data_IF_968710006432
#
_entry.id   IF_968710006432
#
_cell.length_a   1.000
_cell.length_b   1.000
_cell.length_c   1.000
_cell.angle_alpha   90.00
_cell.angle_beta   90.00
_cell.angle_gamma   90.00
#
_symmetry.space_group_name_H-M   'P 1'
#
loop_
_entity.id
_entity.type
_entity.pdbx_description
1 polymer ?
#
# COMPACT_ATOMS: atom_id res chain seq x y z
N UNK A 1 17.96 7.53 -8.39
CA UNK A 1 16.95 7.71 -7.07
C UNK A 1 16.16 6.82 -6.90
N UNK A 2 15.59 6.73 -6.05
CA UNK A 2 14.14 6.11 -5.13
C UNK A 2 13.16 7.24 -5.35
N UNK A 3 12.18 6.76 -4.28
CA UNK A 3 11.20 7.43 -3.77
C UNK A 3 10.28 6.93 -2.33
N UNK A 4 10.22 7.38 -2.00
CA UNK A 4 9.81 7.20 -0.14
C UNK A 4 8.39 7.78 0.22
N UNK A 5 7.05 7.02 0.38
CA UNK A 5 6.06 7.22 0.56
C UNK A 5 5.70 7.18 2.06
N UNK A 6 5.62 7.96 2.75
CA UNK A 6 5.09 8.31 4.35
C UNK A 6 3.99 9.24 4.45
N UNK A 7 3.37 9.28 5.72
CA UNK A 7 2.68 10.54 6.08
C UNK A 7 2.98 11.42 7.42
N UNK A 8 2.37 12.59 7.16
CA UNK A 8 2.42 13.41 8.50
C UNK A 8 1.70 13.70 9.24
N UNK A 9 0.57 12.69 9.15
CA UNK A 9 -0.20 12.16 10.53
C UNK A 9 0.25 11.27 11.20
N UNK A 10 0.19 11.23 12.89
CA UNK A 10 1.17 10.79 13.91
C UNK A 10 0.31 9.07 13.69
N UNK A 11 -1.24 9.51 13.42
CA UNK A 11 -1.65 8.11 13.69
C UNK A 11 -2.01 7.27 12.43
N UNK A 12 -2.00 7.62 11.54
CA UNK A 12 -2.39 6.88 9.89
C UNK A 12 -1.22 7.44 9.08
N UNK A 13 -1.06 6.20 8.45
CA UNK A 13 0.10 6.47 7.02
C UNK A 13 -1.52 6.86 6.33
N UNK A 14 -2.75 5.94 5.80
CA UNK A 14 -3.76 6.12 5.00
C UNK A 14 -4.68 5.21 5.97
N UNK A 15 -5.83 6.28 5.60
CA UNK A 15 -7.35 5.38 6.20
C UNK A 15 -7.83 4.82 4.77
N UNK A 16 -7.61 4.67 3.85
CA UNK A 16 -8.14 4.17 2.63
C UNK A 16 -9.00 5.67 1.56
N UNK A 17 -10.03 5.07 0.95
CA UNK A 17 -10.58 5.71 0.24
C UNK A 17 -11.80 7.10 1.74
N UNK A 18 -12.27 8.14 0.60
CA UNK A 18 -13.03 9.17 1.40
C UNK A 18 -14.48 8.09 0.64
N UNK A 19 -15.07 7.26 1.53
CA UNK A 19 -16.34 6.97 1.38
C UNK A 19 -16.84 8.04 1.75
N UNK A 20 -17.07 9.11 2.32
CA UNK A 20 -18.28 9.91 3.20
C UNK A 20 -18.16 11.14 1.98
N UNK A 21 -17.44 11.41 1.03
CA UNK A 21 -17.28 11.99 -0.34
C UNK A 21 -17.67 11.18 -1.35
N UNK A 22 -17.37 10.10 -1.41
CA UNK A 22 -17.96 9.15 -2.54
C UNK A 22 -19.97 8.64 -2.35
N UNK A 23 -20.13 8.39 -0.96
CA UNK A 23 -21.36 8.62 -1.09
C UNK A 23 -22.44 10.30 -0.92
N UNK A 24 -21.45 10.87 -0.97
CA UNK A 24 -22.51 12.53 -1.32
C UNK A 24 -23.01 12.53 -2.65
N UNK A 25 -24.23 12.79 -2.99
CA UNK A 25 -24.88 12.74 -4.17
C UNK A 25 -24.47 14.05 -4.82
N UNK A 26 -23.98 14.80 -4.02
CA UNK A 26 -23.05 16.54 -4.88
C UNK A 26 -22.15 16.36 -5.56
N UNK A 27 -20.99 15.78 -4.76
CA UNK A 27 -20.15 14.61 -5.78
C UNK A 27 -20.12 13.58 -6.47
N UNK A 28 -21.55 13.42 -7.07
CA UNK A 28 -21.70 12.19 -7.48
C UNK A 28 -23.19 12.16 -8.13
N UNK A 29 -23.68 12.97 -8.39
CA UNK A 29 -25.54 13.82 -9.26
C UNK A 29 -25.53 12.44 -9.69
N UNK A 30 -24.81 11.89 -11.04
CA UNK A 30 -25.24 11.22 -12.03
C UNK A 30 -24.95 9.54 -11.75
N UNK A 31 -23.86 9.32 -10.47
CA UNK A 31 -23.00 8.23 -10.42
C UNK A 31 -22.07 8.13 -11.33
N UNK A 32 -21.99 8.87 -12.32
CA UNK A 32 -20.48 8.57 -13.11
C UNK A 32 -18.95 8.63 -12.61
N UNK A 33 -19.04 9.72 -11.53
CA UNK A 33 -17.61 10.57 -10.99
C UNK A 33 -17.53 9.35 -9.97
N UNK A 34 -18.12 8.05 -9.49
CA UNK A 34 -17.49 6.70 -8.96
C UNK A 34 -16.74 6.20 -9.62
N UNK A 35 -17.42 5.70 -11.18
CA UNK A 35 -16.49 5.07 -11.85
C UNK A 35 -15.23 5.40 -12.49
N UNK A 36 -15.51 7.04 -12.65
CA UNK A 36 -13.96 7.67 -12.76
C UNK A 36 -13.44 7.98 -11.95
N UNK A 37 -13.20 8.15 -10.34
CA UNK A 37 -12.75 7.66 -9.56
C UNK A 37 -11.99 6.39 -8.81
N UNK A 38 -13.16 5.36 -9.13
CA UNK A 38 -12.57 4.03 -9.20
C UNK A 38 -11.20 3.85 -10.39
N UNK A 39 -11.80 4.04 -11.73
CA UNK A 39 -10.29 3.76 -12.76
C UNK A 39 -8.85 4.76 -12.45
N UNK A 40 -9.46 6.18 -12.06
CA UNK A 40 -7.87 7.04 -11.78
C UNK A 40 -7.22 6.55 -10.32
N UNK A 41 -8.48 6.05 -9.62
CA UNK A 41 -7.44 5.30 -8.31
C UNK A 41 -7.00 4.20 -8.37
N UNK A 42 -6.90 2.58 -9.51
CA UNK A 42 -6.77 1.64 -10.38
C UNK A 42 -5.38 2.11 -10.83
N UNK A 43 -5.65 3.32 -11.71
CA UNK A 43 -4.40 3.93 -12.96
C UNK A 43 -3.36 4.50 -11.40
N UNK A 44 -3.84 4.81 -10.52
CA UNK A 44 -2.61 5.62 -9.99
C UNK A 44 -2.05 4.18 -9.37
N UNK A 45 -1.96 3.11 -8.66
CA UNK A 45 -2.03 1.66 -8.15
C UNK A 45 -1.30 1.30 -8.99
N UNK A 46 -1.42 0.81 -10.34
CA UNK A 46 -0.51 0.83 -11.41
C UNK A 46 0.57 1.31 -11.72
N UNK A 47 0.57 3.01 -11.88
CA UNK A 47 1.30 3.78 -11.91
C UNK A 47 2.70 3.63 -10.80
N UNK A 48 2.14 3.39 -9.44
CA UNK A 48 2.93 2.45 -8.47
C UNK A 48 3.73 1.79 -8.65
N UNK A 49 3.55 0.61 -8.83
CA UNK A 49 3.57 -1.15 -8.63
C UNK A 49 4.73 -0.79 -10.08
N UNK A 50 4.63 -0.04 -11.07
CA UNK A 50 5.61 -0.09 -12.42
C UNK A 50 6.21 1.15 -12.07
N UNK A 51 6.28 1.79 -11.38
CA UNK A 51 7.48 2.69 -11.27
C UNK A 51 9.14 2.36 -11.83
N UNK A 52 9.48 3.48 -12.80
CA UNK A 52 10.61 2.90 -13.46
C UNK A 52 11.67 3.38 -12.10
N UNK A 53 11.43 3.28 -11.11
CA UNK A 53 12.23 3.49 -9.70
C UNK A 53 12.32 2.46 -8.54
N UNK A 54 12.99 2.38 -7.78
CA UNK A 54 13.30 1.75 -6.53
C UNK A 54 11.85 2.43 -5.41
N UNK A 55 10.77 1.97 -5.06
CA UNK A 55 10.19 2.75 -3.58
C UNK A 55 9.87 1.94 -2.35
N UNK A 56 9.70 2.70 -1.59
CA UNK A 56 9.80 2.70 -0.82
C UNK A 56 8.51 2.95 0.76
N UNK A 57 8.06 2.09 0.94
CA UNK A 57 6.61 2.79 1.58
C UNK A 57 7.18 2.58 3.66
N UNK A 58 7.03 3.48 4.38
CA UNK A 58 7.42 4.10 5.37
C UNK A 58 6.22 4.54 6.09
N UNK A 59 5.47 3.08 6.88
CA UNK A 59 4.30 3.25 7.46
C UNK A 59 4.23 3.59 8.71
N UNK A 60 3.97 4.91 8.85
CA UNK A 60 4.14 5.95 10.17
C UNK A 60 2.74 5.65 11.27
N UNK A 61 1.97 4.57 10.64
CA UNK A 61 0.67 4.42 11.25
C UNK A 61 -0.55 3.15 10.71
N UNK A 62 -1.90 3.41 11.07
CA UNK A 62 -2.59 2.72 10.50
C UNK A 62 -2.69 3.04 9.17
N UNK A 63 -2.80 1.75 8.21
CA UNK A 63 -3.36 1.56 6.43
C UNK A 63 -4.34 0.58 6.65
N UNK A 64 -5.29 0.96 6.33
CA UNK A 64 -6.26 0.37 6.11
C UNK A 64 -7.14 0.52 4.30
N UNK A 65 -8.02 -0.39 4.51
CA UNK A 65 -8.23 -0.51 2.65
C UNK A 65 -7.55 0.04 1.91
N UNK A 66 -7.94 1.17 1.30
CA UNK A 66 -7.32 1.51 -0.20
C UNK A 66 -5.51 1.86 0.46
N UNK A 67 -5.42 2.23 1.51
CA UNK A 67 -4.40 2.71 2.11
C UNK A 67 -3.32 1.66 2.25
N UNK A 68 -3.69 0.13 2.74
CA UNK A 68 -3.36 -0.96 2.81
C UNK A 68 -2.69 -0.99 1.32
N UNK A 69 -3.36 -1.16 0.59
CA UNK A 69 -3.17 -1.39 -1.10
C UNK A 69 -2.47 -0.48 -1.43
N UNK A 70 -1.98 0.96 -1.00
CA UNK A 70 -0.88 1.96 -1.70
C UNK A 70 0.03 1.47 -0.97
N UNK A 71 0.35 0.72 0.25
CA UNK A 71 1.36 0.28 0.48
C UNK A 71 1.69 -0.65 0.38
N UNK A 72 1.36 -1.95 -0.24
CA UNK A 72 1.55 -2.60 -1.27
C UNK A 72 1.69 -3.34 -2.63
N UNK A 73 1.34 -1.15 -3.30
CA UNK A 73 2.60 -1.11 -4.40
C UNK A 73 3.58 -0.89 -4.53
N UNK A 74 4.22 -0.15 -3.22
CA UNK A 74 5.85 -0.39 -2.95
C UNK A 74 6.62 -1.70 -2.89
N UNK A 75 7.53 -1.21 -3.68
CA UNK A 75 8.99 -2.69 -3.48
C UNK A 75 9.00 -2.99 -2.08
N UNK A 76 9.19 -1.74 -1.37
CA UNK A 76 9.83 -2.49 0.41
C UNK A 76 8.66 -1.57 1.11
N UNK A 77 8.38 -2.13 2.15
CA UNK A 77 7.64 -1.50 2.96
C UNK A 77 8.33 -1.68 4.51
N UNK A 78 8.38 -0.59 5.67
CA UNK A 78 8.94 -0.63 6.82
C UNK A 78 7.54 0.02 7.38
N UNK A 79 7.59 -0.76 8.65
CA UNK A 79 6.52 -0.67 9.20
C UNK A 79 6.76 0.27 10.73
N UNK A 80 6.25 0.82 11.48
CA UNK A 80 6.48 1.12 12.93
C UNK A 80 5.89 0.03 13.55
N UNK A 81 6.87 -0.29 15.27
CA UNK A 81 6.68 -1.40 15.88
C UNK A 81 5.67 -1.25 16.84
N UNK A 82 5.75 -0.05 17.28
CA UNK A 82 4.94 0.27 18.46
C UNK A 82 3.30 1.06 18.65
N UNK A 83 2.87 1.00 17.42
CA UNK A 83 1.57 1.59 16.69
C UNK A 83 1.17 1.37 15.07
N UNK A 84 0.02 1.28 15.19
CA UNK A 84 -0.71 0.65 14.09
C UNK A 84 -1.16 -0.83 13.43
N UNK A 85 -2.16 -0.42 12.37
CA UNK A 85 -2.29 -1.97 11.90
C UNK A 85 -2.47 -1.73 10.61
N UNK A 86 -1.92 -2.91 9.56
CA UNK A 86 -2.28 -2.94 7.94
C UNK A 86 -3.63 -4.04 8.39
N UNK A 87 -4.78 -3.57 7.34
CA UNK A 87 -6.07 -3.97 7.27
C UNK A 87 -6.39 -4.01 6.34
N UNK A 88 -7.07 -5.09 5.26
CA UNK A 88 -7.56 -5.17 4.48
C UNK A 88 -9.63 -4.98 4.86
N UNK A 89 -9.78 -4.23 4.80
CA UNK A 89 -11.20 -3.82 6.40
C UNK A 89 -12.70 -4.10 5.81
N UNK A 90 -12.61 -3.98 4.31
CA UNK A 90 -13.43 -4.24 3.02
C UNK A 90 -14.65 -5.55 3.69
N UNK A 91 -14.28 -6.12 4.16
CA UNK A 91 -15.50 -7.37 4.96
C UNK A 91 -16.20 -6.81 6.06
N UNK A 92 -15.04 -6.02 6.73
CA UNK A 92 -16.11 -5.60 8.09
C UNK A 92 -16.95 -4.40 7.87
N UNK A 93 -17.15 -3.43 6.26
CA UNK A 93 -17.89 -2.38 6.26
C UNK A 93 -19.12 -2.98 5.19
N UNK A 94 -18.79 -4.35 4.96
CA UNK A 94 -19.81 -5.01 3.98
C UNK A 94 -19.51 -5.02 2.29
N UNK A 95 -17.88 -4.61 2.57
CA UNK A 95 -17.52 -4.12 0.62
C UNK A 95 -16.86 -5.47 0.10
N UNK A 96 -16.81 -5.75 -1.23
CA UNK A 96 -15.82 -6.61 -1.61
C UNK A 96 -15.29 -6.10 -2.30
N UNK A 97 -13.76 -6.71 -2.34
CA UNK A 97 -12.42 -6.03 -2.75
C UNK A 97 -12.64 -6.99 -4.46
N UNK A 98 -12.67 -5.69 -5.37
CA UNK A 98 -13.08 -5.97 -6.58
C UNK A 98 -11.66 -7.18 -7.39
N UNK A 99 -11.61 -7.63 -8.26
CA UNK A 99 -10.97 -8.60 -8.92
C UNK A 99 -9.40 -7.96 -8.75
N UNK A 100 -9.15 -6.65 -9.16
CA UNK A 100 -8.25 -6.15 -9.86
C UNK A 100 -7.13 -5.82 -8.39
N UNK A 101 -7.54 -4.95 -7.46
CA UNK A 101 -6.97 -5.05 -6.35
C UNK A 101 -6.69 -6.68 -5.50
N UNK A 102 -7.90 -7.49 -5.54
CA UNK A 102 -7.37 -8.82 -5.31
C UNK A 102 -5.94 -9.61 -5.90
N UNK A 103 -5.84 -8.82 -6.88
CA UNK A 103 -4.47 -9.33 -7.84
C UNK A 103 -3.69 -8.77 -7.12
N UNK A 104 -3.30 -7.24 -6.77
CA UNK A 104 -2.24 -6.77 -5.77
C UNK A 104 -1.94 -7.48 -4.76
N UNK A 105 -3.33 -7.94 -3.73
CA UNK A 105 -2.85 -8.20 -2.50
C UNK A 105 -2.52 -9.90 -2.94
N UNK A 106 -2.92 -10.76 -3.90
CA UNK A 106 -2.42 -12.10 -3.89
C UNK A 106 -0.50 -11.85 -4.60
N UNK A 107 -0.58 -10.64 -5.28
CA UNK A 107 0.86 -11.04 -5.59
C UNK A 107 2.03 -10.26 -5.06
N UNK A 108 1.56 -9.53 -4.04
CA UNK A 108 2.09 -8.76 -2.57
C UNK A 108 2.11 -9.38 -1.64
N UNK A 109 1.75 -10.39 -1.17
CA UNK A 109 1.15 -11.00 -0.01
C UNK A 109 1.58 -12.66 0.33
N UNK A 110 2.40 -12.93 0.95
CA UNK A 110 2.36 -14.57 1.31
C UNK A 110 1.05 -14.97 1.01
N UNK A 111 1.24 -16.54 0.57
CA UNK A 111 -0.16 -16.79 0.26
C UNK A 111 -1.19 -17.49 1.45
N UNK A 112 -0.29 -17.90 2.60
CA UNK A 112 -0.80 -18.44 4.10
C UNK A 112 -1.22 -17.05 4.40
N UNK A 113 -0.45 -15.87 4.25
CA UNK A 113 -1.26 -15.08 5.31
C UNK A 113 -2.57 -14.02 4.01
N UNK A 114 -2.52 -14.40 3.07
CA UNK A 114 -3.48 -13.98 1.94
C UNK A 114 -5.55 -14.38 2.39
N UNK A 115 -5.54 -15.41 2.81
CA UNK A 115 -6.99 -15.30 3.60
C UNK A 115 -7.38 -15.09 4.75
N UNK A 116 -6.60 -14.98 5.48
CA UNK A 116 -6.96 -14.16 6.46
C UNK A 116 -6.92 -12.36 6.41
N UNK A 117 -6.01 -11.67 5.73
CA UNK A 117 -5.95 -10.76 5.28
C UNK A 117 -7.15 -9.83 4.17
N UNK A 118 -7.49 -10.66 3.58
CA UNK A 118 -8.99 -10.29 2.36
C UNK A 118 -10.32 -10.92 2.94
N UNK A 119 -10.05 -12.05 3.73
CA UNK A 119 -11.22 -12.52 3.47
C UNK A 119 -11.61 -12.76 5.19
N UNK A 120 -10.85 -12.72 6.17
CA UNK A 120 -11.02 -12.66 7.85
C UNK A 120 -10.98 -11.19 7.96
N UNK A 121 -10.34 -10.40 7.68
CA UNK A 121 -9.95 -8.92 7.59
C UNK A 121 -8.86 -8.38 8.71
N UNK A 122 -8.43 -9.46 8.90
CA UNK A 122 -7.04 -9.62 10.09
C UNK A 122 -6.75 -8.43 9.62
N UNK A 123 -5.96 -7.91 11.08
CA UNK A 123 -5.40 -6.90 11.75
C UNK A 123 -3.94 -6.96 12.05
N UNK A 124 -3.28 -6.24 10.85
CA UNK A 124 -1.41 -6.75 11.59
C UNK A 124 -0.75 -5.88 12.11
N UNK A 125 -0.49 -6.05 13.13
CA UNK A 125 0.52 -5.57 13.71
C UNK A 125 1.81 -5.08 12.72
N UNK A 126 2.87 -4.43 13.11
CA UNK A 126 4.41 -4.33 12.71
C UNK A 126 4.62 -5.35 13.11
N UNK A 127 5.10 -6.63 14.25
CA UNK A 127 5.37 -7.96 14.67
C UNK A 127 4.79 -8.83 13.62
N UNK A 128 3.80 -8.75 13.51
CA UNK A 128 2.93 -10.47 12.94
C UNK A 128 3.15 -10.31 11.60
N UNK A 129 3.12 -8.40 11.09
CA UNK A 129 3.03 -8.52 9.52
C UNK A 129 4.36 -8.81 8.84
N UNK A 130 5.85 -8.42 9.72
CA UNK A 130 6.75 -9.11 9.95
C UNK A 130 6.93 -10.87 9.74
N UNK A 131 6.62 -11.46 10.32
CA UNK A 131 6.55 -12.63 10.70
C UNK A 131 5.98 -13.03 9.37
N UNK A 132 4.84 -12.86 9.19
CA UNK A 132 3.70 -12.88 7.98
C UNK A 132 4.79 -12.64 6.74
N UNK A 133 5.79 -11.84 6.69
CA UNK A 133 6.37 -11.49 4.96
C UNK A 133 5.36 -10.54 4.65
N UNK A 134 4.49 -10.50 5.28
CA UNK A 134 3.71 -8.67 4.58
C UNK A 134 4.47 -7.41 4.21
N UNK A 135 5.49 -7.46 5.06
CA UNK A 135 6.59 -5.87 5.36
C UNK A 135 8.14 -6.81 5.30
N UNK A 136 9.13 -5.76 5.42
CA UNK A 136 10.75 -6.11 5.08
C UNK A 136 11.20 -6.12 6.64
N UNK A 137 10.51 -4.80 7.29
CA UNK A 137 11.26 -4.53 8.05
C UNK A 137 10.21 -3.94 9.44
N UNK A 138 11.00 -3.98 10.55
CA UNK A 138 9.82 -3.06 11.34
C UNK A 138 10.95 -1.77 12.38
N UNK A 139 10.99 -0.88 12.73
CA UNK A 139 11.33 -0.04 13.65
C UNK A 139 10.57 0.72 14.51
N UNK A 140 11.22 1.86 15.82
CA UNK A 140 10.33 2.67 16.31
C UNK A 140 10.25 3.74 15.49
N UNK A 141 9.17 5.06 15.95
CA UNK A 141 8.85 5.77 15.10
C UNK A 141 8.99 6.86 14.76
N UNK A 142 10.21 6.89 15.41
CA UNK A 142 11.72 7.92 15.55
C UNK A 142 12.35 7.95 14.38
N UNK A 143 12.96 6.08 14.48
CA UNK A 143 13.85 5.49 13.53
C UNK A 143 13.58 5.67 12.39
N UNK A 144 11.88 5.57 11.89
CA UNK A 144 11.69 4.97 10.77
C UNK A 144 11.58 6.08 9.35
N UNK A 145 11.73 7.22 9.57
CA UNK A 145 12.22 8.10 8.10
C UNK A 145 13.96 7.77 8.07
N UNK A 146 14.51 7.50 9.05
CA UNK A 146 15.98 7.47 8.74
C UNK A 146 16.12 6.15 8.13
N UNK A 147 15.51 5.19 8.80
CA UNK A 147 15.81 3.44 7.92
C UNK A 147 14.96 3.58 6.94
N UNK A 148 14.26 4.13 6.29
CA UNK A 148 13.43 4.29 5.03
C UNK A 148 14.34 5.07 4.03
N UNK A 149 15.01 5.89 4.33
CA UNK A 149 16.20 7.00 3.82
C UNK A 149 17.21 5.82 3.24
N UNK A 150 17.93 5.17 4.11
CA UNK A 150 18.46 3.86 4.38
C UNK A 150 18.41 3.19 3.39
N UNK A 151 17.27 2.35 3.40
CA UNK A 151 17.14 1.50 2.21
C UNK A 151 16.63 2.50 0.82
N UNK A 152 16.10 3.02 1.00
CA UNK A 152 16.24 3.88 -0.65
C UNK A 152 17.26 4.09 -1.37
N UNK A 153 18.41 5.00 -0.56
CA UNK A 153 19.93 4.60 -1.03
C UNK A 153 20.26 3.27 -1.40
N UNK A 154 20.09 2.52 -0.70
CA UNK A 154 20.75 1.30 -0.76
C UNK A 154 19.89 0.71 -2.33
N UNK A 155 18.56 1.19 -2.85
CA UNK A 155 18.21 0.48 -3.78
C UNK A 155 18.62 1.53 -4.73
N UNK A 156 18.65 2.63 -4.87
CA UNK A 156 18.66 3.68 -5.57
C UNK A 156 19.52 3.27 -7.02
N UNK A 157 20.48 2.49 -6.80
CA UNK A 157 21.85 2.10 -7.79
C UNK A 157 21.03 0.98 -8.78
N UNK A 158 19.96 -0.06 -8.40
CA UNK A 158 19.17 -0.90 -9.01
C UNK A 158 18.27 -0.45 -10.25
N UNK A 159 18.61 0.94 -10.50
CA UNK A 159 17.38 1.77 -11.49
C UNK A 159 18.41 2.35 -11.98
N UNK A 160 19.35 2.72 -12.07
CA UNK A 160 20.80 3.18 -13.09
C UNK A 160 20.08 3.13 -14.54
N UNK A 161 19.52 2.29 -15.12
CA UNK A 161 18.97 1.93 -16.11
C UNK A 161 17.21 1.75 -15.49
N UNK A 162 16.52 3.31 -15.51
CA UNK A 162 15.38 3.27 -15.66
C UNK A 162 14.64 2.51 -16.09
N UNK A 163 14.79 2.32 -17.60
CA UNK A 163 13.80 1.91 -18.69
C UNK A 163 13.56 0.40 -18.54
N UNK A 164 15.25 -0.34 -17.94
CA UNK A 164 15.10 -1.48 -17.88
C UNK A 164 14.50 -1.80 -16.69
N UNK A 165 14.47 -1.40 -15.70
CA UNK A 165 14.16 -1.28 -14.05
C UNK A 165 12.17 -1.19 -13.82
N UNK A 166 12.09 -0.18 -15.11
CA UNK A 166 10.16 -0.05 -15.16
C UNK A 166 9.76 -1.35 -16.08
N UNK A 167 10.81 -1.65 -17.38
CA UNK A 167 10.51 -2.86 -17.58
C UNK A 167 10.48 -4.00 -17.36
N UNK A 168 10.94 -4.51 -16.37
CA UNK A 168 10.92 -5.44 -15.59
C UNK A 168 10.28 -5.68 -14.05
N UNK A 169 9.43 -4.52 -13.87
CA UNK A 169 8.78 -4.24 -13.24
C UNK A 169 7.21 -4.65 -14.07
N UNK A 170 7.08 -4.16 -15.18
CA UNK A 170 5.63 -4.48 -16.16
C UNK A 170 5.49 -5.54 -16.35
N UNK A 171 6.94 -6.38 -16.20
CA UNK A 171 6.66 -7.86 -16.47
C UNK A 171 6.36 -8.82 -15.71
N UNK A 172 6.58 -8.15 -14.39
CA UNK A 172 6.16 -8.71 -13.03
C UNK A 172 4.59 -8.70 -12.76
N UNK A 173 3.44 -7.86 -13.00
CA UNK A 173 2.41 -7.53 -13.10
C UNK A 173 1.20 -7.61 -14.05
#
# INVERSE_FOLDING_TARGET
GALITSSENPKFFSNGLDLDWMQDPKNNPDGGDRDVFGKEFMLLMGRFITLPIPTVCAINGHAFGAGFMLALTHDVRIMREDRGFLCANEMQLGLSIPRPELSLFKHKIPANAFYETVQLSKRWTGSDALDAGIIQATSSFEELPELALKKAEELAPLATDRKNFGHQKEMLF
#
